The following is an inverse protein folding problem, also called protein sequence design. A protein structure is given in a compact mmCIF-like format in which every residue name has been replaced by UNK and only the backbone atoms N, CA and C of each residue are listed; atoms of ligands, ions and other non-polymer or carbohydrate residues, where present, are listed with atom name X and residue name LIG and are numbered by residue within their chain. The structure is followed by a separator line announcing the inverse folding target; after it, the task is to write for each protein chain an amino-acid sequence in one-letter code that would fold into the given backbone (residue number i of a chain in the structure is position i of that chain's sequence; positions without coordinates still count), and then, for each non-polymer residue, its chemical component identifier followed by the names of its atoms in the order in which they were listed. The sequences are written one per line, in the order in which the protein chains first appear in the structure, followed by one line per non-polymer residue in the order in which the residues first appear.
data_IF_459139566064
#
_entry.id   IF_459139566064
#
_cell.length_a   1.000
_cell.length_b   1.000
_cell.length_c   1.000
_cell.angle_alpha   90.00
_cell.angle_beta   90.00
_cell.angle_gamma   90.00
#
_symmetry.space_group_name_H-M   'P 1'
#
loop_
_entity.id
_entity.type
_entity.pdbx_description
1 polymer ?
#
# COMPACT_ATOMS: atom_id res chain seq x y z
N UNK A 1 -2.29 9.61 -5.06
CA UNK A 1 -2.30 9.73 -3.71
C UNK A 1 -3.44 8.96 -2.76
N UNK A 2 -3.19 8.18 -1.77
CA UNK A 2 -4.25 7.70 -1.28
C UNK A 2 -3.73 8.11 -0.07
N UNK A 3 -4.90 7.95 0.52
CA UNK A 3 -5.11 7.92 1.81
C UNK A 3 -6.30 6.97 3.21
N UNK A 4 -5.76 6.79 4.17
CA UNK A 4 -6.40 5.71 4.98
C UNK A 4 -6.37 5.94 6.05
N UNK A 5 -6.93 5.39 7.37
CA UNK A 5 -7.31 5.45 8.54
C UNK A 5 -7.01 3.80 9.08
N UNK A 6 -5.76 3.65 10.00
CA UNK A 6 -5.53 2.76 9.91
C UNK A 6 -5.82 2.57 11.95
N UNK A 7 -7.11 1.82 11.95
CA UNK A 7 -7.46 1.68 13.48
C UNK A 7 -7.14 0.32 14.44
N UNK A 8 -6.29 -0.79 13.59
CA UNK A 8 -6.17 -1.78 13.94
C UNK A 8 -4.73 -1.46 15.31
N UNK A 9 -4.09 -2.65 15.46
CA UNK A 9 -2.99 -2.58 16.88
C UNK A 9 -1.85 -2.95 15.92
N UNK A 10 -1.40 -4.01 14.75
CA UNK A 10 -0.08 -4.41 14.32
C UNK A 10 -0.45 -4.06 12.78
N UNK A 11 0.38 -3.15 12.28
CA UNK A 11 0.28 -2.36 10.58
C UNK A 11 1.13 -3.62 9.88
N UNK A 12 2.27 -4.20 10.28
CA UNK A 12 3.57 -4.75 9.44
C UNK A 12 2.46 -6.55 9.66
N UNK A 13 1.88 -6.97 10.81
CA UNK A 13 1.36 -8.41 10.70
C UNK A 13 -0.16 -8.16 10.02
N UNK A 14 -0.83 -7.06 10.20
CA UNK A 14 -1.76 -6.62 8.87
C UNK A 14 -2.15 -6.94 7.59
N UNK A 15 -0.45 -5.91 7.16
CA UNK A 15 0.03 -5.30 5.64
C UNK A 15 0.41 -6.57 5.47
N UNK A 16 1.02 -7.70 5.79
CA UNK A 16 1.52 -8.76 5.92
C UNK A 16 0.02 -10.11 5.22
N UNK A 17 -0.86 -10.32 6.76
CA UNK A 17 -1.85 -10.66 6.25
C UNK A 17 -2.70 -10.52 4.51
N UNK A 18 -2.71 -9.40 4.30
CA UNK A 18 -3.51 -9.11 3.15
C UNK A 18 -2.28 -9.18 2.08
N UNK A 19 -1.24 -8.88 1.97
CA UNK A 19 -0.35 -9.62 0.90
C UNK A 19 -0.17 -10.89 0.67
N UNK A 20 -0.74 -11.82 2.00
CA UNK A 20 -0.66 -13.18 1.31
C UNK A 20 -2.05 -13.55 1.25
N UNK A 21 -3.21 -13.18 0.75
CA UNK A 21 -4.37 -13.22 0.64
C UNK A 21 -4.25 -13.71 -0.89
N UNK A 22 -4.87 -14.70 -1.44
CA UNK A 22 -5.00 -14.70 -2.80
C UNK A 22 -5.95 -14.11 -3.87
N UNK A 23 -6.94 -13.57 -3.53
CA UNK A 23 -8.14 -12.53 -4.59
C UNK A 23 -6.85 -11.50 -4.30
N UNK A 24 -6.32 -10.83 -3.21
CA UNK A 24 -5.54 -9.61 -3.34
C UNK A 24 -4.80 -9.58 -4.19
N UNK A 25 -3.86 -10.84 -4.67
CA UNK A 25 -2.58 -10.59 -5.24
C UNK A 25 -3.23 -10.67 -6.88
N UNK A 26 -4.04 -11.67 -6.69
CA UNK A 26 -4.53 -11.50 -8.66
C UNK A 26 -5.61 -10.13 -8.47
N UNK A 27 -6.02 -9.48 -7.90
CA UNK A 27 -6.43 -8.24 -7.66
C UNK A 27 -5.42 -7.41 -8.27
N UNK A 28 -4.07 -6.89 -7.44
CA UNK A 28 -2.98 -6.44 -7.78
C UNK A 28 -2.31 -6.94 -9.04
N UNK A 29 -2.26 -8.30 -9.29
CA UNK A 29 -2.13 -8.34 -10.98
C UNK A 29 -2.46 -7.80 -11.90
N UNK A 30 -3.88 -7.33 -11.87
CA UNK A 30 -4.74 -6.43 -12.76
C UNK A 30 -3.84 -4.80 -12.70
N UNK A 31 -4.13 -4.70 -11.13
CA UNK A 31 -4.28 -3.35 -11.14
C UNK A 31 -2.65 -2.68 -11.59
N UNK A 32 -1.68 -3.02 -10.78
CA UNK A 32 -0.43 -2.77 -11.02
C UNK A 32 0.53 -2.55 -12.04
N UNK A 33 -0.32 -3.28 -13.14
CA UNK A 33 0.13 -2.72 -14.77
C UNK A 33 -0.12 -1.53 -14.79
N UNK A 34 -1.37 -0.75 -14.37
CA UNK A 34 -1.71 0.33 -15.10
C UNK A 34 -1.36 1.41 -14.14
N UNK A 35 -0.57 1.04 -13.14
CA UNK A 35 0.16 2.38 -12.37
C UNK A 35 1.68 2.67 -13.05
N UNK A 36 1.67 3.82 -12.89
CA UNK A 36 3.20 4.38 -13.00
C UNK A 36 4.50 4.57 -11.38
N UNK A 37 5.29 3.58 -11.14
CA UNK A 37 5.34 4.13 -10.47
C UNK A 37 6.84 5.16 -10.17
N UNK A 38 6.51 5.75 -8.65
CA UNK A 38 7.42 6.65 -8.86
C UNK A 38 9.12 6.39 -9.25
N UNK A 39 9.96 7.19 -9.09
CA UNK A 39 11.55 6.75 -9.15
C UNK A 39 11.92 6.55 -7.71
N UNK A 40 12.70 5.38 -7.37
CA UNK A 40 13.50 5.12 -6.55
C UNK A 40 12.65 4.03 -5.16
N UNK A 41 11.54 3.42 -5.90
CA UNK A 41 10.97 2.49 -4.86
C UNK A 41 11.65 1.00 -5.07
N UNK A 42 11.02 0.59 -3.81
CA UNK A 42 12.02 -0.86 -3.16
C UNK A 42 11.45 -2.24 -4.94
N UNK A 43 12.19 -2.74 -4.57
CA UNK A 43 12.21 -4.04 -6.57
C UNK A 43 10.50 -4.39 -6.02
N UNK A 44 9.71 -4.27 -6.97
CA UNK A 44 8.09 -4.99 -6.99
C UNK A 44 7.11 -4.09 -6.22
N UNK A 45 7.70 -2.74 -5.71
CA UNK A 45 6.82 -2.08 -5.08
C UNK A 45 6.28 -0.62 -5.94
N UNK A 46 5.29 -0.07 -6.03
CA UNK A 46 4.21 0.43 -6.81
C UNK A 46 3.56 1.69 -5.73
N UNK A 47 3.88 1.69 -4.24
CA UNK A 47 3.17 3.03 -3.46
C UNK A 47 4.37 2.87 -2.40
N UNK A 48 4.47 4.61 -2.69
CA UNK A 48 5.53 5.08 -1.82
C UNK A 48 4.66 5.90 -0.51
N UNK A 49 5.26 5.75 0.13
CA UNK A 49 4.78 6.06 2.06
C UNK A 49 4.63 7.52 1.65
N UNK A 50 3.71 8.50 2.32
CA UNK A 50 3.93 9.71 2.61
C UNK A 50 3.88 10.48 4.20
N UNK A 51 4.98 11.02 4.67
CA UNK A 51 5.18 11.77 6.06
C UNK A 51 3.79 12.63 6.21
N UNK A 52 3.02 12.49 7.03
CA UNK A 52 1.58 13.30 7.47
C UNK A 52 2.44 14.44 8.59
N UNK A 53 2.53 15.24 7.84
CA UNK A 53 3.36 16.73 8.25
C UNK A 53 2.04 17.87 8.72
N UNK A 54 0.59 17.52 9.00
CA UNK A 54 -0.47 18.57 9.36
C UNK A 54 -1.71 17.27 9.14
N UNK A 55 -2.19 17.66 10.22
CA UNK A 55 -3.46 17.14 10.45
C UNK A 55 -4.52 17.88 11.48
N UNK A 56 -6.10 18.11 10.68
CA UNK A 56 -6.59 18.60 11.30
C UNK A 56 -8.74 17.96 11.29
N UNK A 57 -8.87 17.83 12.89
CA UNK A 57 -10.42 17.12 12.50
C UNK A 57 -11.33 18.22 11.90
#
# INVERSE_FOLDING_TARGET
FSYFEYTGEDFEADMATMAADEETQRWWDECKPCLEPVEDLPPGEVWAPMESVFFQE
#
